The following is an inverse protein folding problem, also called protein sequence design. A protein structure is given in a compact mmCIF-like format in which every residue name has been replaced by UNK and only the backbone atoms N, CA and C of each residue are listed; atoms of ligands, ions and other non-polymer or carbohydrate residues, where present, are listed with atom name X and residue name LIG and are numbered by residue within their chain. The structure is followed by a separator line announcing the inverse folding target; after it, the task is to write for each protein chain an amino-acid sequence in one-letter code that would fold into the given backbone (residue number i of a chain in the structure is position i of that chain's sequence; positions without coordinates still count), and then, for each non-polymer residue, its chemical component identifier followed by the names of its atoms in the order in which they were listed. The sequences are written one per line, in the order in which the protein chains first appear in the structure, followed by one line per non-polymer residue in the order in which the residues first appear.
data_IF_469662388815
#
_entry.id   IF_469662388815
#
_cell.length_a   1.000
_cell.length_b   1.000
_cell.length_c   1.000
_cell.angle_alpha   90.00
_cell.angle_beta   90.00
_cell.angle_gamma   90.00
#
_symmetry.space_group_name_H-M   'P 1'
#
loop_
_entity.id
_entity.type
_entity.pdbx_description
1 polymer ?
#
# COMPACT_ATOMS: atom_id res chain seq x y z
N UNK A 1 -12.57 11.96 5.65
CA UNK A 1 -13.58 11.27 5.65
C UNK A 1 -13.24 9.81 6.63
N UNK A 2 -13.80 9.89 7.96
CA UNK A 2 -12.93 8.99 9.12
C UNK A 2 -14.20 7.58 9.00
N UNK A 3 -14.44 7.12 7.81
CA UNK A 3 -15.08 5.61 8.04
C UNK A 3 -14.26 5.01 7.57
N UNK A 4 -13.47 4.20 8.89
CA UNK A 4 -13.23 2.28 8.31
C UNK A 4 -14.40 1.95 7.40
N UNK A 5 -13.55 1.58 6.20
CA UNK A 5 -14.91 0.78 5.52
C UNK A 5 -14.51 -0.73 5.62
N UNK A 6 -15.31 -1.40 5.56
CA UNK A 6 -15.86 -2.95 5.72
C UNK A 6 -15.64 -3.57 4.17
N UNK A 7 -15.56 -4.72 4.29
CA UNK A 7 -15.86 -5.31 2.55
C UNK A 7 -16.94 -5.07 2.28
N UNK A 8 -18.48 -5.34 2.73
CA UNK A 8 -19.46 -5.08 2.69
C UNK A 8 -20.07 -3.77 1.95
N UNK A 9 -19.21 -2.20 2.34
CA UNK A 9 -19.40 -1.02 1.84
C UNK A 9 -18.63 -1.17 0.54
N UNK A 10 -18.16 -2.27 -0.17
CA UNK A 10 -17.96 -2.14 -1.95
C UNK A 10 -18.98 -2.67 -2.28
N UNK A 11 -19.47 -2.00 -3.84
CA UNK A 11 -20.37 -2.28 -4.58
C UNK A 11 -19.60 -4.27 -4.98
N UNK A 12 -20.95 -4.41 -5.10
CA UNK A 12 -20.34 -6.00 -5.82
C UNK A 12 -19.70 -5.59 -7.74
N UNK A 13 -18.53 -6.90 -7.41
CA UNK A 13 -17.89 -6.76 -8.56
C UNK A 13 -16.63 -7.49 -8.51
N UNK A 14 -15.86 -7.18 -9.88
CA UNK A 14 -14.51 -7.90 -9.60
C UNK A 14 -13.21 -7.23 -8.61
N UNK A 15 -13.74 -6.21 -7.99
CA UNK A 15 -12.88 -5.51 -7.09
C UNK A 15 -13.42 -6.14 -5.47
N UNK A 16 -14.65 -5.77 -6.04
CA UNK A 16 -14.96 -6.51 -4.23
C UNK A 16 -14.02 -7.83 -3.96
N UNK A 17 -14.72 -8.65 -5.29
CA UNK A 17 -14.67 -10.28 -5.09
C UNK A 17 -12.83 -10.79 -4.88
N UNK A 18 -12.41 -9.85 -5.46
CA UNK A 18 -10.37 -9.92 -5.45
C UNK A 18 -9.72 -9.28 -4.05
N UNK A 19 -10.59 -8.31 -3.51
CA UNK A 19 -10.35 -7.96 -1.99
C UNK A 19 -10.77 -8.94 -0.87
N UNK A 20 -11.83 -9.22 -0.84
CA UNK A 20 -12.71 -10.03 0.35
C UNK A 20 -11.84 -11.38 0.92
N UNK A 21 -11.31 -11.90 0.25
CA UNK A 21 -9.87 -12.93 0.72
C UNK A 21 -8.88 -12.46 1.08
N UNK A 22 -9.19 -11.47 0.79
CA UNK A 22 -7.59 -10.59 1.35
C UNK A 22 -8.11 -9.14 2.56
N UNK A 23 -8.96 -9.35 2.81
CA UNK A 23 -9.41 -8.04 3.83
C UNK A 23 -10.29 -8.77 5.30
N UNK A 24 -11.18 -9.89 4.43
CA UNK A 24 -11.83 -10.50 5.90
C UNK A 24 -12.54 -9.46 6.40
N UNK A 25 -12.72 -9.94 8.06
CA UNK A 25 -13.63 -8.96 8.45
C UNK A 25 -12.58 -7.54 9.69
N UNK A 26 -11.22 -7.57 8.79
CA UNK A 26 -10.82 -6.00 8.77
C UNK A 26 -11.25 -4.66 8.02
N UNK A 27 -11.21 -3.78 8.55
CA UNK A 27 -11.65 -2.56 8.18
C UNK A 27 -10.18 -1.89 7.61
N UNK A 28 -10.55 -1.82 6.40
CA UNK A 28 -9.84 -0.61 5.68
C UNK A 28 -9.21 0.73 6.02
N UNK A 29 -8.44 1.16 6.66
CA UNK A 29 -8.12 2.68 7.23
C UNK A 29 -7.39 3.26 6.27
N UNK A 30 -7.96 4.36 6.42
CA UNK A 30 -7.58 5.90 5.39
C UNK A 30 -6.11 6.32 6.06
N UNK A 31 -4.76 5.64 4.77
CA UNK A 31 -3.64 5.55 5.72
C UNK A 31 -3.01 6.99 5.22
N UNK A 32 -2.97 7.29 4.07
CA UNK A 32 -2.63 8.58 2.99
C UNK A 32 -3.71 9.25 2.28
N UNK A 33 -3.53 10.42 2.37
CA UNK A 33 -4.53 11.11 1.29
C UNK A 33 -3.43 11.79 -0.15
N UNK A 34 -3.34 11.37 -1.10
CA UNK A 34 -2.87 11.57 -2.38
C UNK A 34 -3.93 12.19 -3.48
N UNK A 35 -3.23 13.43 -3.96
CA UNK A 35 -4.00 14.12 -4.93
C UNK A 35 -3.12 13.69 -6.19
N UNK A 36 -3.92 12.62 -6.87
CA UNK A 36 -3.15 12.05 -8.32
C UNK A 36 -4.23 13.22 -9.48
N UNK A 37 -2.94 13.43 -10.36
CA UNK A 37 -3.17 14.05 -11.83
C UNK A 37 -2.76 12.62 -12.75
N UNK A 38 -3.63 12.50 -13.46
CA UNK A 38 -2.79 11.70 -14.99
C UNK A 38 -3.68 11.97 -16.08
N UNK A 39 -2.63 12.06 -17.45
CA UNK A 39 -2.75 11.62 -18.90
C UNK A 39 -2.94 10.29 -19.44
N UNK A 40 -3.55 9.95 -19.71
CA UNK A 40 -3.54 8.55 -20.63
C UNK A 40 -3.62 9.21 -22.02
N UNK A 41 -2.57 8.36 -22.78
CA UNK A 41 -1.70 8.70 -24.18
C UNK A 41 -2.24 7.40 -25.19
N UNK A 42 -2.75 6.97 -26.23
CA UNK A 42 -2.99 6.27 -26.83
C UNK A 42 -1.72 5.92 -27.63
N UNK A 43 -0.98 4.68 -27.65
CA UNK A 43 0.23 4.57 -28.82
C UNK A 43 -0.61 3.61 -30.25
N UNK A 44 -0.93 4.27 -31.53
CA UNK A 44 -1.29 3.62 -32.68
C UNK A 44 0.06 3.04 -33.39
N UNK A 45 -0.73 1.81 -34.31
CA UNK A 45 0.21 1.60 -35.32
C UNK A 45 0.57 1.90 -36.84
N UNK A 46 1.07 1.70 -37.61
CA UNK A 46 0.50 2.60 -39.25
C UNK A 46 -0.81 2.18 -39.62
N UNK A 47 -1.52 0.87 -38.93
CA UNK A 47 -2.68 0.69 -39.41
C UNK A 47 -3.92 1.86 -38.65
N UNK A 48 -3.05 2.53 -37.42
CA UNK A 48 -4.12 3.45 -36.65
C UNK A 48 -5.30 2.36 -35.43
N UNK A 49 -4.49 1.60 -35.34
CA UNK A 49 -4.99 0.78 -34.44
C UNK A 49 -4.19 0.78 -33.21
N UNK A 50 -4.96 0.93 -31.89
CA UNK A 50 -4.12 1.52 -30.41
C UNK A 50 -3.28 0.20 -30.35
N UNK A 51 -2.41 0.05 -29.77
CA UNK A 51 -1.04 -1.13 -29.50
C UNK A 51 -1.29 -0.87 -28.46
N UNK A 52 -1.13 -0.23 -27.12
CA UNK A 52 -0.74 0.34 -26.06
C UNK A 52 -1.78 1.59 -25.92
N UNK A 53 -1.62 1.65 -24.06
CA UNK A 53 -1.78 2.71 -23.51
C UNK A 53 -0.59 3.14 -22.38
N UNK A 54 -0.50 4.79 -22.37
CA UNK A 54 0.86 5.15 -21.67
C UNK A 54 -0.47 5.81 -20.61
N UNK A 55 -0.07 5.84 -19.18
CA UNK A 55 -0.57 6.10 -18.42
C UNK A 55 0.63 7.19 -17.48
N UNK A 56 0.55 8.72 -17.71
CA UNK A 56 1.80 9.51 -16.72
C UNK A 56 0.76 9.99 -15.73
N UNK A 57 1.36 9.68 -14.42
CA UNK A 57 0.72 10.15 -13.26
C UNK A 57 1.55 11.22 -12.38
N UNK A 58 0.80 11.75 -11.56
CA UNK A 58 1.46 12.62 -10.80
C UNK A 58 0.98 12.36 -9.58
N UNK A 59 1.25 12.22 -8.67
CA UNK A 59 1.21 11.74 -7.12
C UNK A 59 1.40 13.07 -6.05
N UNK A 60 0.72 13.89 -5.53
CA UNK A 60 1.02 14.71 -4.86
C UNK A 60 0.50 14.37 -3.36
N UNK A 61 1.29 14.22 -2.69
CA UNK A 61 0.89 14.54 -0.85
C UNK A 61 0.58 15.36 -0.57
N UNK A 62 -0.63 15.79 0.28
CA UNK A 62 -1.11 16.95 0.91
C UNK A 62 -0.18 17.96 1.27
N UNK A 63 1.41 17.39 2.03
CA UNK A 63 1.66 18.26 2.98
C UNK A 63 2.83 18.69 2.43
N UNK A 64 4.14 18.12 1.03
CA UNK A 64 4.94 18.02 0.18
C UNK A 64 4.76 18.72 -0.86
N UNK A 65 5.78 19.21 -1.21
CA UNK A 65 5.80 19.90 -2.31
C UNK A 65 6.68 18.77 -3.41
N UNK A 66 6.99 17.91 -3.37
CA UNK A 66 7.53 16.66 -3.87
C UNK A 66 6.27 16.16 -4.58
N UNK A 67 6.59 15.74 -5.36
CA UNK A 67 5.75 15.20 -6.03
C UNK A 67 6.46 14.00 -6.99
N UNK A 68 5.35 12.47 -6.54
CA UNK A 68 6.23 11.19 -7.35
C UNK A 68 5.08 11.22 -8.43
N UNK A 69 5.91 11.34 -9.38
CA UNK A 69 5.68 10.65 -10.78
C UNK A 69 5.81 9.55 -11.66
N UNK A 70 5.04 8.60 -12.34
CA UNK A 70 5.38 7.60 -12.57
C UNK A 70 4.26 7.38 -13.68
N UNK A 71 4.65 6.47 -15.10
CA UNK A 71 4.70 6.01 -16.21
C UNK A 71 4.23 4.50 -15.86
N UNK A 72 2.79 4.50 -16.54
CA UNK A 72 2.76 2.89 -16.34
C UNK A 72 2.18 2.69 -17.70
N UNK A 73 2.65 1.65 -18.37
CA UNK A 73 2.32 1.12 -19.84
C UNK A 73 1.16 -0.14 -19.90
N UNK A 74 0.42 0.11 -20.59
CA UNK A 74 -0.80 -0.95 -20.61
C UNK A 74 -0.86 -1.77 -21.77
N UNK A 75 0.11 -2.82 -22.15
CA UNK A 75 0.03 -3.33 -23.74
C UNK A 75 -1.59 -3.91 -23.87
N UNK A 76 -1.86 -4.01 -25.22
CA UNK A 76 -3.33 -4.75 -26.09
C UNK A 76 -2.30 -5.57 -26.33
N UNK A 77 -3.44 -7.14 -26.02
CA UNK A 77 -3.02 -8.34 -26.36
C UNK A 77 -2.09 -8.77 -27.60
N UNK A 78 -1.11 -9.22 -27.53
CA UNK A 78 -0.52 -9.36 -29.27
C UNK A 78 0.06 -8.77 -29.81
N UNK A 79 0.70 -7.12 -28.88
CA UNK A 79 1.34 -5.82 -29.32
C UNK A 79 2.76 -6.09 -28.50
N UNK A 80 3.64 -7.48 -28.18
CA UNK A 80 4.45 -7.49 -27.02
C UNK A 80 6.01 -6.80 -27.79
N UNK A 81 5.97 -6.99 -28.70
CA UNK A 81 7.23 -6.01 -29.58
C UNK A 81 7.02 -4.98 -29.41
N UNK A 82 5.50 -4.02 -29.95
CA UNK A 82 5.71 -2.69 -29.52
C UNK A 82 5.77 -2.35 -28.24
N UNK A 83 5.50 -2.79 -26.97
CA UNK A 83 6.14 -2.73 -25.90
C UNK A 83 7.40 -3.02 -25.76
N UNK A 84 8.23 -3.96 -25.65
CA UNK A 84 9.39 -3.90 -25.80
C UNK A 84 9.97 -2.68 -26.30
N UNK A 85 9.83 -1.78 -27.60
CA UNK A 85 10.28 -1.16 -27.73
C UNK A 85 10.32 0.23 -27.58
N UNK A 86 8.68 0.11 -27.37
CA UNK A 86 8.51 1.73 -25.91
C UNK A 86 9.44 1.62 -24.79
N UNK A 87 9.25 0.42 -24.07
CA UNK A 87 10.15 0.59 -22.95
C UNK A 87 11.27 0.68 -22.90
N UNK A 88 12.36 -0.19 -24.21
CA UNK A 88 13.69 0.45 -24.75
C UNK A 88 13.75 1.97 -24.77
N UNK A 89 12.91 2.49 -25.76
CA UNK A 89 12.90 3.99 -25.52
C UNK A 89 13.39 4.80 -24.68
N UNK A 90 12.06 4.37 -23.70
CA UNK A 90 11.81 5.16 -22.74
C UNK A 90 13.07 5.17 -21.78
N UNK A 91 13.66 4.44 -21.55
CA UNK A 91 15.02 4.08 -20.88
C UNK A 91 16.09 4.62 -21.60
N UNK A 92 16.45 4.13 -22.80
CA UNK A 92 17.43 5.08 -23.19
C UNK A 92 17.65 6.03 -23.16
N UNK A 93 16.33 7.18 -23.47
CA UNK A 93 16.12 8.25 -23.24
C UNK A 93 16.72 8.91 -21.82
N UNK A 94 16.52 7.98 -20.56
CA UNK A 94 16.74 7.67 -19.53
C UNK A 94 15.32 9.08 -18.64
N UNK A 95 14.25 9.15 -19.54
CA UNK A 95 12.44 9.42 -19.31
C UNK A 95 12.09 8.33 -17.81
N UNK A 96 12.98 7.55 -18.00
CA UNK A 96 12.40 6.64 -16.86
C UNK A 96 13.26 5.69 -16.31
N UNK A 97 12.90 4.99 -15.05
CA UNK A 97 13.76 4.05 -14.69
C UNK A 97 12.68 2.96 -13.43
N UNK A 98 12.21 2.02 -14.46
CA UNK A 98 11.74 0.63 -13.85
C UNK A 98 11.48 0.57 -12.13
N UNK A 99 10.45 0.79 -11.71
CA UNK A 99 10.50 0.95 -10.70
C UNK A 99 8.87 -0.36 -9.71
N UNK A 100 9.04 -0.67 -8.80
CA UNK A 100 7.91 -1.52 -8.83
C UNK A 100 6.11 -0.86 -8.58
N UNK A 101 5.68 -1.79 -9.05
CA UNK A 101 4.12 -1.68 -9.27
C UNK A 101 3.23 -0.87 -8.21
N UNK A 102 3.91 -1.03 -6.56
CA UNK A 102 3.74 -0.23 -5.69
C UNK A 102 4.62 0.82 -5.00
N UNK A 103 5.27 1.27 -5.92
CA UNK A 103 6.45 2.66 -5.56
C UNK A 103 5.26 3.90 -5.38
N UNK A 104 4.19 3.55 -5.70
CA UNK A 104 3.79 5.11 -5.84
C UNK A 104 2.70 5.02 -4.16
N UNK A 105 2.29 3.60 -3.71
CA UNK A 105 2.02 3.55 -2.43
C UNK A 105 3.15 3.69 -1.45
N UNK A 106 4.29 3.22 -1.86
CA UNK A 106 5.43 3.50 -0.96
C UNK A 106 5.46 4.59 -0.78
N UNK A 107 6.09 5.42 -1.63
CA UNK A 107 5.81 6.75 -1.96
C UNK A 107 4.96 7.74 -1.13
N UNK A 108 3.60 7.07 -0.61
CA UNK A 108 1.94 7.79 -0.09
C UNK A 108 2.99 7.29 1.70
N UNK A 109 3.00 6.34 1.73
CA UNK A 109 3.49 5.57 3.14
C UNK A 109 4.26 6.19 3.86
N UNK A 110 5.68 6.57 3.13
CA UNK A 110 6.76 7.66 3.54
C UNK A 110 6.48 8.59 3.96
N UNK A 111 5.91 9.77 3.05
CA UNK A 111 5.27 10.63 3.37
C UNK A 111 4.63 11.01 4.68
N UNK A 112 3.70 10.19 5.41
CA UNK A 112 3.16 10.09 6.53
C UNK A 112 3.80 9.42 7.49
N UNK A 113 5.21 9.30 7.14
CA UNK A 113 6.17 8.59 8.23
C UNK A 113 5.82 6.99 8.38
N UNK A 114 5.18 6.44 7.59
CA UNK A 114 4.76 5.28 7.58
C UNK A 114 5.73 4.00 6.30
N UNK A 115 5.66 2.80 6.73
CA UNK A 115 6.21 2.05 5.48
C UNK A 115 5.06 0.67 5.42
N UNK A 116 5.34 0.29 4.06
CA UNK A 116 4.02 -1.21 4.41
C UNK A 116 4.46 -1.98 5.55
N UNK A 117 3.74 -2.69 5.99
CA UNK A 117 3.91 -4.05 6.60
C UNK A 117 4.75 -3.73 8.04
N UNK A 118 4.28 -2.25 8.40
CA UNK A 118 5.36 -1.92 9.62
C UNK A 118 4.58 -1.96 10.84
N UNK A 119 3.33 -2.53 10.60
CA UNK A 119 2.85 -3.00 12.19
C UNK A 119 2.21 -4.63 11.65
N UNK A 120 2.14 -5.39 12.70
CA UNK A 120 2.22 -6.57 13.42
C UNK A 120 1.96 -6.53 14.49
N UNK A 121 0.59 -7.23 14.82
CA UNK A 121 0.06 -7.73 16.30
C UNK A 121 0.46 -9.44 16.84
N UNK A 122 1.24 -9.84 15.66
CA UNK A 122 2.26 -10.99 16.40
C UNK A 122 2.99 -10.73 17.07
N UNK A 123 3.61 -11.57 18.23
CA UNK A 123 4.39 -11.15 19.39
C UNK A 123 6.02 -11.99 18.33
N UNK A 124 6.97 -11.16 18.07
CA UNK A 124 8.18 -11.35 17.29
C UNK A 124 9.02 -10.57 18.49
N UNK A 125 9.66 -11.16 19.06
CA UNK A 125 10.80 -10.81 20.09
C UNK A 125 12.09 -11.87 19.73
N UNK A 126 13.26 -11.21 19.78
CA UNK A 126 14.21 -11.98 19.76
C UNK A 126 15.51 -11.66 20.57
N UNK A 127 14.85 -12.61 21.87
CA UNK A 127 15.87 -12.91 22.85
C UNK A 127 17.42 -13.09 22.83
N UNK A 128 18.27 -12.81 23.62
CA UNK A 128 19.71 -13.02 23.51
C UNK A 128 19.75 -14.26 24.01
N UNK A 129 20.57 -14.99 24.36
CA UNK A 129 20.99 -15.75 25.90
C UNK A 129 21.59 -15.21 26.68
N UNK A 130 22.08 -14.14 26.66
CA UNK A 130 22.79 -13.13 27.24
C UNK A 130 22.32 -12.17 27.93
N UNK A 131 20.65 -12.04 27.83
CA UNK A 131 19.85 -10.86 28.45
C UNK A 131 19.60 -11.29 29.86
N UNK A 132 19.75 -10.52 30.40
CA UNK A 132 19.14 -10.61 31.76
C UNK A 132 17.72 -10.64 31.85
N UNK A 133 17.24 -11.56 32.58
CA UNK A 133 15.27 -11.80 32.86
C UNK A 133 14.78 -10.68 32.99
N UNK A 134 15.42 -9.58 33.61
CA UNK A 134 15.13 -8.16 33.66
C UNK A 134 14.87 -7.66 32.05
N UNK A 135 16.42 -7.39 31.49
CA UNK A 135 15.78 -7.22 30.25
C UNK A 135 15.24 -7.98 29.29
N UNK A 136 14.71 -9.20 29.37
CA UNK A 136 14.02 -9.60 28.37
C UNK A 136 12.66 -9.56 28.79
N UNK A 137 12.15 -9.31 29.71
CA UNK A 137 11.16 -8.94 30.82
C UNK A 137 10.62 -7.60 30.13
N UNK A 138 11.33 -6.19 30.22
CA UNK A 138 11.07 -5.14 29.62
C UNK A 138 11.32 -5.10 27.89
N UNK A 139 11.40 -6.09 27.41
CA UNK A 139 11.72 -6.16 26.01
C UNK A 139 9.76 -6.53 25.69
N UNK A 140 9.54 -7.59 26.27
CA UNK A 140 8.12 -8.10 26.35
C UNK A 140 7.41 -7.13 26.48
N UNK A 141 7.15 -6.33 27.59
CA UNK A 141 6.07 -5.68 28.28
C UNK A 141 6.20 -3.99 27.28
N UNK A 142 7.40 -3.59 26.32
CA UNK A 142 7.30 -2.85 25.77
C UNK A 142 7.06 -3.01 24.49
N UNK A 143 6.98 -4.05 24.03
CA UNK A 143 6.13 -5.02 22.67
C UNK A 143 4.75 -4.92 22.99
N UNK A 144 4.11 -5.47 24.31
CA UNK A 144 2.88 -5.98 24.35
C UNK A 144 2.45 -4.01 24.71
N UNK A 145 2.68 -3.57 24.96
CA UNK A 145 2.56 -2.26 25.76
C UNK A 145 2.66 -1.47 24.25
N UNK A 146 3.29 -1.96 22.90
CA UNK A 146 3.06 -1.22 21.67
C UNK A 146 2.11 -1.72 21.07
N UNK A 147 1.53 -2.90 21.38
CA UNK A 147 0.50 -3.57 20.06
C UNK A 147 -0.52 -2.76 20.93
N UNK A 148 -1.22 -2.71 22.24
CA UNK A 148 -2.07 -2.04 22.86
C UNK A 148 -2.45 -0.70 22.33
N UNK A 149 -1.34 0.23 22.58
CA UNK A 149 -1.43 1.70 21.90
C UNK A 149 -1.93 2.08 20.68
N UNK A 150 -1.30 0.55 19.93
CA UNK A 150 -1.88 0.91 18.61
C UNK A 150 -3.37 0.10 18.11
N UNK A 151 -3.60 -0.78 19.10
CA UNK A 151 -4.80 -1.20 18.98
C UNK A 151 -6.18 -0.56 19.47
N UNK A 152 -5.40 0.18 20.66
CA UNK A 152 -6.52 0.81 21.68
C UNK A 152 -7.77 1.76 20.49
N UNK A 153 -7.18 2.87 20.19
CA UNK A 153 -7.98 3.98 19.09
C UNK A 153 -9.20 2.95 18.09
N UNK A 154 -8.63 2.04 17.74
CA UNK A 154 -9.68 1.22 16.57
C UNK A 154 -10.81 0.32 17.81
N UNK A 155 -10.51 0.03 18.94
CA UNK A 155 -11.02 -0.81 19.70
C UNK A 155 -12.46 0.12 20.41
N UNK A 156 -11.55 1.14 20.44
CA UNK A 156 -12.92 2.38 21.39
C UNK A 156 -13.71 2.89 19.67
N UNK A 157 -13.38 2.67 19.04
CA UNK A 157 -14.07 3.25 17.52
C UNK A 157 -14.93 2.42 16.96
N UNK A 158 -14.55 0.86 17.73
CA UNK A 158 -15.47 -0.16 17.22
C UNK A 158 -15.53 -0.01 15.37
N UNK A 159 -13.95 0.16 15.01
CA UNK A 159 -13.65 -0.04 13.53
C UNK A 159 -14.03 -1.64 12.98
N UNK A 160 -13.40 -2.35 13.54
CA UNK A 160 -13.47 -3.79 13.49
C UNK A 160 -13.12 -4.56 14.85
N UNK A 161 -13.74 -6.10 15.06
CA UNK A 161 -13.12 -7.10 16.07
C UNK A 161 -12.10 -7.58 16.10
N UNK A 162 -11.30 -7.27 15.10
CA UNK A 162 -9.44 -7.13 15.15
C UNK A 162 -8.72 -6.52 15.87
N UNK A 163 -9.00 -5.05 16.27
CA UNK A 163 -8.70 -4.29 17.13
C UNK A 163 -8.97 -4.79 18.46
N UNK A 164 -9.83 -5.04 18.84
CA UNK A 164 -10.47 -5.18 20.44
C UNK A 164 -9.79 -6.98 20.31
N UNK A 165 -9.82 -7.88 19.30
CA UNK A 165 -9.00 -9.35 19.58
C UNK A 165 -7.88 -8.88 19.97
N UNK A 166 -6.80 -8.26 19.12
CA UNK A 166 -4.76 -7.74 19.17
C UNK A 166 -5.09 -7.44 20.59
N UNK A 167 -5.76 -6.44 21.26
CA UNK A 167 -5.67 -5.46 22.66
C UNK A 167 -5.83 -6.54 23.56
N UNK A 168 -7.06 -7.49 23.27
CA UNK A 168 -7.33 -8.83 24.48
C UNK A 168 -5.88 -9.73 24.72
N UNK A 169 -5.62 -9.75 23.40
CA UNK A 169 -4.24 -10.37 23.50
C UNK A 169 -2.96 -10.29 23.87
N UNK A 170 -2.89 -8.88 23.93
CA UNK A 170 -1.66 -7.97 24.08
C UNK A 170 -1.94 -8.02 25.79
N UNK A 171 -3.19 -7.79 26.32
CA UNK A 171 -3.34 -7.52 28.01
C UNK A 171 -3.50 -8.69 28.65
N UNK A 172 -3.33 -10.11 28.14
CA UNK A 172 -3.42 -11.60 29.18
C UNK A 172 -2.05 -11.81 28.63
#
# INVERSE_FOLDING_TARGET
CKKSCLIDAFPEGVMRTALEPVIGIRALLPLAKVDLQGQQLQLRNSDGKIVLRLVLEEQRLSEDEQAFRMARIFPLRGYDEELAAVRALLQQEGIVQPVSPLAGFEAGCLAVGRRPLDYSSKFSLELKPQMSAKEAMQQVYLQLLGVMRRNLPGAIEDLDSEFLHDLRVAVR
#
